data_IF_491875424879
#
_entry.id   IF_491875424879
#
_cell.length_a   1.000
_cell.length_b   1.000
_cell.length_c   1.000
_cell.angle_alpha   90.00
_cell.angle_beta   90.00
_cell.angle_gamma   90.00
#
_symmetry.space_group_name_H-M   'P 1'
#
loop_
_entity.id
_entity.type
_entity.pdbx_description
1 polymer ?
#
# COMPACT_ATOMS: atom_id res chain seq x y z
N UNK A 1 25.82 -36.11 13.23
CA UNK A 1 25.84 -34.90 13.36
C UNK A 1 24.82 -34.67 12.32
N UNK A 2 23.65 -34.19 13.42
CA UNK A 2 22.46 -33.66 12.86
C UNK A 2 22.26 -32.64 13.79
N UNK A 3 22.75 -32.67 15.13
CA UNK A 3 22.20 -31.88 16.12
C UNK A 3 22.93 -30.20 15.70
N UNK A 4 24.27 -30.11 15.68
CA UNK A 4 24.73 -28.43 14.84
C UNK A 4 24.02 -28.42 13.70
N UNK A 5 22.96 -29.17 12.84
CA UNK A 5 23.29 -28.20 11.73
C UNK A 5 21.53 -27.86 12.19
N UNK A 6 20.93 -28.56 12.98
CA UNK A 6 19.55 -28.17 13.18
C UNK A 6 19.83 -26.93 13.94
N UNK A 7 20.36 -27.00 14.95
CA UNK A 7 20.75 -25.51 15.64
C UNK A 7 20.87 -24.28 14.87
N UNK A 8 22.25 -24.50 14.20
CA UNK A 8 22.52 -23.29 13.69
C UNK A 8 21.29 -23.18 12.58
N UNK A 9 20.19 -23.56 12.16
CA UNK A 9 18.81 -23.15 11.04
C UNK A 9 17.42 -22.95 12.38
N UNK A 10 17.63 -23.48 13.56
CA UNK A 10 16.81 -22.24 14.07
C UNK A 10 17.31 -21.54 14.66
N UNK A 11 18.42 -20.95 14.98
CA UNK A 11 19.64 -19.66 15.02
C UNK A 11 19.27 -19.10 13.97
N UNK A 12 19.15 -19.97 12.96
CA UNK A 12 18.69 -18.51 11.38
C UNK A 12 17.31 -18.40 11.59
N UNK A 13 16.55 -18.94 11.96
CA UNK A 13 15.00 -18.91 11.87
C UNK A 13 14.86 -17.68 12.80
N UNK A 14 15.47 -17.99 14.02
CA UNK A 14 14.92 -16.83 15.20
C UNK A 14 15.57 -15.57 15.27
N UNK A 15 17.09 -15.34 14.02
CA UNK A 15 17.33 -14.32 13.87
C UNK A 15 16.48 -13.43 12.50
N UNK A 16 15.84 -14.44 11.59
CA UNK A 16 15.11 -13.21 10.65
C UNK A 16 13.96 -12.49 10.95
N UNK A 17 14.27 -10.83 11.18
CA UNK A 17 13.12 -10.47 11.92
C UNK A 17 11.88 -10.68 11.19
N UNK A 18 11.36 -10.42 12.21
CA UNK A 18 9.69 -10.43 11.46
C UNK A 18 9.12 -9.55 11.04
N UNK A 19 8.28 -9.31 10.37
CA UNK A 19 7.39 -8.42 9.87
C UNK A 19 7.40 -7.26 10.52
N UNK A 20 6.48 -7.38 11.56
CA UNK A 20 6.25 -6.24 12.93
C UNK A 20 7.80 -5.55 12.24
N UNK A 21 9.17 -6.12 13.17
CA UNK A 21 10.21 -6.09 13.31
C UNK A 21 11.30 -5.00 11.83
N UNK A 22 10.57 -5.57 10.76
CA UNK A 22 11.01 -4.86 9.40
C UNK A 22 10.18 -3.61 9.21
N UNK A 23 9.18 -3.79 9.47
CA UNK A 23 8.35 -2.43 10.04
C UNK A 23 8.60 -1.35 10.77
N UNK A 24 9.28 -1.92 11.75
CA UNK A 24 9.44 -0.45 12.51
C UNK A 24 10.42 0.35 12.65
N UNK A 25 11.54 0.05 11.32
CA UNK A 25 12.78 0.29 10.73
C UNK A 25 12.54 0.67 9.45
N UNK A 26 11.33 1.07 9.40
CA UNK A 26 11.36 1.59 8.05
C UNK A 26 10.82 3.61 8.50
N UNK A 27 10.66 3.37 9.71
CA UNK A 27 10.63 5.36 9.66
C UNK A 27 8.86 5.15 9.92
N UNK A 28 8.56 6.59 9.45
CA UNK A 28 7.10 6.89 9.52
C UNK A 28 6.83 6.77 8.44
N UNK A 29 5.51 6.10 7.98
CA UNK A 29 5.13 6.12 6.89
C UNK A 29 3.65 5.58 6.17
N UNK A 30 3.73 6.36 5.29
CA UNK A 30 1.99 6.07 4.76
C UNK A 30 1.47 5.90 3.91
N UNK A 31 1.80 5.20 2.86
CA UNK A 31 1.64 4.47 1.99
C UNK A 31 0.52 3.41 2.29
N UNK A 32 -0.49 3.78 2.28
CA UNK A 32 -1.80 2.48 2.18
C UNK A 32 -2.75 2.62 3.87
N UNK A 33 -3.21 1.49 4.42
CA UNK A 33 -3.80 1.35 5.51
C UNK A 33 -3.22 -0.33 6.57
N UNK A 34 -3.04 -0.32 7.66
CA UNK A 34 -2.85 -1.58 8.65
C UNK A 34 -2.09 -2.24 7.30
N UNK A 35 -2.27 -3.70 7.31
CA UNK A 35 -1.67 -4.62 6.62
C UNK A 35 -0.93 -4.30 5.70
N UNK A 36 -1.38 -3.28 4.33
CA UNK A 36 -0.82 -2.25 3.23
C UNK A 36 -0.04 -1.44 3.15
N UNK A 37 0.02 -0.98 4.75
CA UNK A 37 0.77 0.02 5.26
C UNK A 37 2.55 -0.87 5.57
N UNK A 38 2.26 -1.60 6.13
CA UNK A 38 3.39 -2.57 6.70
C UNK A 38 3.86 -2.89 5.35
N UNK A 39 3.29 -3.83 4.41
CA UNK A 39 3.64 -4.24 2.67
C UNK A 39 4.26 -3.05 2.06
N UNK A 40 3.55 -1.99 1.81
CA UNK A 40 4.14 -1.43 0.57
C UNK A 40 5.17 -0.45 1.61
N UNK A 41 5.72 -0.26 2.96
CA UNK A 41 6.73 0.31 3.67
C UNK A 41 8.11 -0.34 3.45
N UNK A 42 7.58 -2.39 3.28
CA UNK A 42 8.68 -3.10 3.59
C UNK A 42 9.04 -2.97 1.66
N UNK A 43 7.94 -3.19 1.14
CA UNK A 43 8.28 -3.07 -0.62
C UNK A 43 9.50 -1.86 -0.77
N UNK A 44 9.18 -0.67 -0.49
CA UNK A 44 9.74 0.52 -0.75
C UNK A 44 11.38 0.36 -0.09
N UNK A 45 11.41 0.07 1.14
CA UNK A 45 12.49 -0.46 2.15
C UNK A 45 13.54 -0.90 0.83
N UNK A 46 13.12 -1.90 0.56
CA UNK A 46 13.85 -3.14 -0.34
C UNK A 46 14.25 -3.16 -1.20
N UNK A 47 13.17 -2.98 -2.41
CA UNK A 47 13.19 -2.81 -3.61
C UNK A 47 13.60 -0.97 -4.08
N UNK A 48 12.96 -0.52 -3.48
CA UNK A 48 13.41 1.51 -4.15
C UNK A 48 14.13 2.03 -2.60
N UNK A 49 15.32 1.23 -2.18
CA UNK A 49 15.29 2.26 -0.79
C UNK A 49 16.27 3.73 -1.32
N UNK A 50 16.46 4.23 -2.00
CA UNK A 50 16.82 5.53 -2.43
C UNK A 50 16.05 6.34 -2.87
N UNK A 51 14.94 5.80 -3.20
CA UNK A 51 12.75 6.97 -3.60
C UNK A 51 12.55 6.70 -2.56
N UNK A 52 12.52 6.10 -0.98
CA UNK A 52 11.68 5.16 -0.78
C UNK A 52 11.07 6.47 0.36
N UNK A 53 11.72 7.48 0.72
CA UNK A 53 11.57 8.74 1.29
C UNK A 53 10.59 9.54 0.42
N UNK A 54 11.25 9.79 -0.73
CA UNK A 54 9.86 10.62 -1.64
C UNK A 54 8.81 9.67 -2.12
N UNK A 55 8.78 8.83 -2.50
CA UNK A 55 7.58 7.51 -2.18
C UNK A 55 6.30 7.81 -1.46
N UNK A 56 7.09 7.89 -0.40
CA UNK A 56 6.20 7.91 0.80
C UNK A 56 5.44 9.52 1.04
N UNK A 57 6.43 9.86 0.32
CA UNK A 57 5.54 12.35 0.24
C UNK A 57 4.58 11.71 -0.59
N UNK A 58 4.67 11.01 -1.45
CA UNK A 58 3.78 11.02 -2.68
C UNK A 58 2.29 10.59 -2.00
N UNK A 59 2.35 9.40 -1.05
CA UNK A 59 1.54 9.12 -0.49
C UNK A 59 0.59 9.90 0.10
N UNK A 60 1.40 10.38 1.19
CA UNK A 60 0.87 11.78 1.86
C UNK A 60 0.11 12.89 1.27
N UNK A 61 0.70 13.21 0.00
CA UNK A 61 -0.23 14.36 -0.94
C UNK A 61 -1.35 13.78 -0.96
N UNK A 62 -0.86 12.39 -1.54
CA UNK A 62 -2.49 11.48 -1.93
C UNK A 62 -3.65 11.46 -0.95
N UNK A 63 -3.02 10.84 0.22
CA UNK A 63 -4.17 10.78 1.14
C UNK A 63 -4.61 12.48 1.44
N UNK A 64 -3.77 13.00 1.50
CA UNK A 64 -4.50 14.51 1.84
C UNK A 64 -5.45 14.70 0.61
N UNK A 65 -5.09 14.43 -0.65
CA UNK A 65 -5.90 14.75 -1.71
C UNK A 65 -7.43 13.83 -1.53
N UNK A 66 -7.48 12.60 -1.09
CA UNK A 66 -8.44 12.09 -1.06
C UNK A 66 -9.07 12.26 0.17
N UNK A 67 -8.69 13.21 1.25
CA UNK A 67 -8.88 13.43 2.74
C UNK A 67 -9.93 15.07 1.89
N UNK A 68 -9.50 15.66 1.18
CA UNK A 68 -10.23 16.74 0.79
C UNK A 68 -11.30 16.72 -0.14
N UNK A 69 -11.32 15.62 -0.54
CA UNK A 69 -12.05 15.21 -2.15
C UNK A 69 -12.07 15.46 -3.12
N UNK A 70 -10.93 16.10 -3.86
CA UNK A 70 -10.92 16.73 -5.18
C UNK A 70 -11.44 16.01 -6.04
N UNK A 71 -11.38 14.89 -6.19
CA UNK A 71 -11.23 13.68 -6.91
C UNK A 71 -10.52 12.39 -7.04
N UNK A 72 -11.03 11.33 -7.11
CA UNK A 72 -10.64 10.32 -6.90
C UNK A 72 -9.60 9.97 -8.57
N UNK A 73 -9.79 10.16 -9.63
CA UNK A 73 -9.64 10.10 -10.65
C UNK A 73 -7.85 11.39 -10.43
N UNK A 74 -8.21 12.71 -10.46
CA UNK A 74 -7.11 13.64 -10.25
C UNK A 74 -6.23 12.88 -9.27
N UNK A 75 -6.84 12.81 -7.83
CA UNK A 75 -5.76 12.29 -6.91
C UNK A 75 -4.56 10.95 -7.47
N UNK A 76 -5.48 10.27 -8.03
CA UNK A 76 -4.66 8.99 -8.51
C UNK A 76 -3.60 9.38 -9.64
N UNK A 77 -4.37 10.44 -10.75
CA UNK A 77 -3.26 10.35 -12.02
C UNK A 77 -2.28 11.69 -10.88
N UNK A 78 -2.12 11.98 -10.13
CA UNK A 78 -1.22 13.17 -9.43
C UNK A 78 -0.50 12.83 -8.86
N UNK A 79 -0.64 11.18 -8.03
CA UNK A 79 0.07 10.23 -7.43
C UNK A 79 0.66 9.75 -8.09
N UNK A 80 0.35 8.98 -9.54
CA UNK A 80 1.09 8.21 -9.97
C UNK A 80 2.34 9.44 -11.15
N UNK A 81 1.84 10.44 -11.08
CA UNK A 81 3.11 11.41 -11.96
C UNK A 81 4.13 11.76 -10.67
N UNK A 82 3.43 12.03 -9.27
CA UNK A 82 4.68 12.14 -8.40
C UNK A 82 5.14 10.98 -7.97
N UNK A 83 5.15 9.69 -8.40
CA UNK A 83 6.06 8.62 -8.20
C UNK A 83 7.21 8.83 -9.07
N UNK A 84 6.73 8.86 -10.50
CA UNK A 84 7.68 8.92 -11.60
C UNK A 84 8.68 10.12 -11.09
N UNK A 85 8.36 11.35 -10.98
CA UNK A 85 9.03 13.06 -10.83
C UNK A 85 9.81 11.99 -9.52
N UNK A 86 9.68 11.40 -8.52
CA UNK A 86 10.04 11.13 -7.19
C UNK A 86 11.35 10.02 -7.60
N UNK A 87 11.63 9.53 -8.72
CA UNK A 87 12.24 8.16 -9.15
C UNK A 87 13.74 9.23 -9.75
N UNK A 88 13.04 10.43 -10.82
CA UNK A 88 14.32 11.41 -11.30
C UNK A 88 14.91 12.03 -9.67
N UNK A 89 14.11 12.75 -9.10
CA UNK A 89 14.71 13.39 -7.84
C UNK A 89 15.80 12.72 -7.03
N UNK A 90 15.03 11.14 -6.95
CA UNK A 90 16.87 10.31 -6.10
C UNK A 90 17.64 9.88 -7.22
N UNK A 91 17.07 10.25 -8.64
CA UNK A 91 18.19 9.33 -9.22
C UNK A 91 18.32 7.97 -9.21
N UNK A 92 17.08 7.06 -9.31
CA UNK A 92 15.93 6.10 -9.32
C UNK A 92 15.74 5.97 -10.76
N UNK A 93 15.27 6.63 -11.80
CA UNK A 93 14.74 6.86 -12.58
C UNK A 93 15.45 5.69 -13.79
N UNK A 94 15.95 4.78 -13.40
CA UNK A 94 17.10 3.84 -14.13
C UNK A 94 16.73 2.85 -13.36
N UNK A 95 16.58 2.42 -12.43
CA UNK A 95 16.32 1.40 -11.48
C UNK A 95 15.17 0.25 -11.69
N UNK A 96 15.31 -0.16 -11.94
CA UNK A 96 13.83 -1.07 -12.78
C UNK A 96 13.26 -1.58 -10.97
N UNK A 97 13.39 -1.97 -10.22
CA UNK A 97 12.66 -2.32 -9.25
C UNK A 97 11.95 -1.16 -8.33
N UNK A 98 12.82 -0.08 -8.84
CA UNK A 98 12.13 1.18 -8.09
C UNK A 98 10.81 1.96 -9.26
N UNK A 99 11.06 1.28 -10.98
CA UNK A 99 9.93 1.51 -11.25
C UNK A 99 9.07 0.93 -10.96
N UNK A 100 9.22 -0.97 -11.00
CA UNK A 100 8.53 -1.74 -10.63
C UNK A 100 7.14 -1.22 -9.61
N UNK A 101 8.26 -0.85 -8.20
CA UNK A 101 7.40 -0.46 -7.32
C UNK A 101 6.47 0.66 -7.20
N UNK A 102 7.00 1.92 -8.43
CA UNK A 102 6.05 2.97 -8.44
C UNK A 102 4.85 2.61 -9.37
N UNK A 103 5.11 1.79 -10.30
CA UNK A 103 3.89 1.34 -11.14
C UNK A 103 2.69 -0.06 -10.41
N UNK A 104 3.60 -0.37 -9.61
CA UNK A 104 2.40 -1.14 -8.70
C UNK A 104 1.90 -0.23 -7.95
N UNK A 105 2.32 0.77 -6.85
CA UNK A 105 2.01 1.85 -6.15
C UNK A 105 0.42 2.50 -7.16
N UNK A 106 1.15 2.60 -8.39
CA UNK A 106 0.03 3.72 -9.00
C UNK A 106 -1.03 2.83 -10.12
N UNK A 107 -0.74 1.42 -9.66
CA UNK A 107 -2.11 0.47 -10.56
C UNK A 107 -2.88 0.56 -9.17
N UNK A 108 -2.47 0.31 -8.27
CA UNK A 108 -3.31 -0.32 -6.92
C UNK A 108 -4.32 0.43 -6.72
N UNK A 109 -3.58 1.62 -6.71
CA UNK A 109 -4.70 3.49 -6.33
C UNK A 109 -6.07 3.43 -7.49
N UNK A 110 -5.33 3.15 -8.87
CA UNK A 110 -6.37 3.27 -9.75
C UNK A 110 -7.24 2.29 -9.80
N UNK A 111 -6.97 1.47 -9.44
CA UNK A 111 -7.71 -0.05 -9.39
C UNK A 111 -8.66 -0.17 -8.23
N UNK A 112 -7.83 -0.13 -7.32
CA UNK A 112 -8.76 -0.43 -5.98
C UNK A 112 -9.03 1.26 -5.39
N UNK A 113 -8.58 2.32 -5.13
CA UNK A 113 -8.32 3.67 -4.93
C UNK A 113 -10.65 3.95 -4.61
N UNK A 114 -11.39 3.00 -5.24
CA UNK A 114 -12.15 3.75 -4.68
C UNK A 114 -12.96 3.80 -3.71
N UNK A 115 -12.82 2.49 -2.67
CA UNK A 115 -12.94 2.50 -1.45
C UNK A 115 -12.55 3.78 -0.83
N UNK A 116 -10.90 3.24 -0.57
CA UNK A 116 -10.38 4.14 0.19
C UNK A 116 -10.48 5.42 0.21
N UNK A 117 -11.11 5.99 -1.01
CA UNK A 117 -11.11 7.44 -1.90
C UNK A 117 -12.73 7.92 -0.92
N UNK A 118 -13.50 6.95 -1.11
CA UNK A 118 -14.90 7.02 -0.28
C UNK A 118 -14.94 7.09 1.12
N UNK A 119 -13.86 6.22 2.10
CA UNK A 119 -13.52 6.11 3.43
C UNK A 119 -13.08 7.49 3.72
N UNK A 120 -12.35 8.31 2.52
CA UNK A 120 -11.94 9.25 3.43
C UNK A 120 -12.60 10.64 3.41
N UNK A 121 -13.88 10.31 2.82
CA UNK A 121 -14.88 11.62 3.01
C UNK A 121 -15.77 11.58 4.73
N UNK A 122 -15.20 10.34 5.44
CA UNK A 122 -15.90 10.11 6.95
C UNK A 122 -14.75 10.01 7.79
N UNK A 123 -14.25 11.34 8.34
CA UNK A 123 -13.43 11.84 9.53
C UNK A 123 -14.05 12.59 10.78
N UNK A 124 -14.54 12.32 11.85
CA UNK A 124 -14.68 12.36 12.99
C UNK A 124 -16.32 12.11 13.74
N UNK A 125 -17.20 10.89 13.30
CA UNK A 125 -18.58 11.16 14.06
C UNK A 125 -18.64 9.55 14.16
N UNK A 126 -18.02 8.47 14.75
CA UNK A 126 -18.09 6.98 15.15
C UNK A 126 -19.52 6.49 15.10
N UNK A 127 -20.84 6.53 13.93
CA UNK A 127 -21.49 6.17 14.32
C UNK A 127 -21.54 4.24 14.09
N UNK A 128 -22.25 3.45 15.02
CA UNK A 128 -21.89 1.62 14.63
C UNK A 128 -23.02 1.59 13.29
N UNK A 129 -23.75 3.06 13.30
CA UNK A 129 -24.89 2.24 12.26
C UNK A 129 -23.71 2.38 10.37
N UNK A 130 -22.68 3.00 10.53
CA UNK A 130 -21.65 3.05 9.51
C UNK A 130 -21.05 1.57 9.17
N UNK A 131 -20.56 1.23 10.69
CA UNK A 131 -20.06 0.02 9.93
C UNK A 131 -20.67 -1.06 9.60
N UNK A 132 -21.77 -1.33 9.80
CA UNK A 132 -23.10 -2.01 9.57
C UNK A 132 -23.37 -1.99 8.05
N UNK A 133 -22.89 -0.52 7.64
CA UNK A 133 -23.33 -0.44 5.91
C UNK A 133 -21.94 -0.46 5.15
N UNK A 134 -21.16 -0.45 5.95
CA UNK A 134 -19.77 -0.46 4.99
C UNK A 134 -19.65 -2.34 4.95
N UNK A 135 -19.86 -3.36 6.31
CA UNK A 135 -20.00 -4.83 5.75
C UNK A 135 -21.07 -4.72 4.51
N UNK A 136 -22.28 -4.29 4.24
CA UNK A 136 -23.17 -4.75 3.91
C UNK A 136 -22.17 -4.64 2.15
N UNK A 137 -21.69 -3.51 2.17
CA UNK A 137 -21.46 -2.23 0.51
C UNK A 137 -20.24 -3.73 0.23
N UNK A 138 -19.53 -4.23 1.53
CA UNK A 138 -17.93 -5.01 0.83
C UNK A 138 -18.81 -6.74 0.47
N UNK A 139 -19.89 -6.80 0.97
CA UNK A 139 -20.74 -8.18 0.60
C UNK A 139 -21.12 -7.87 -0.39
N UNK A 140 -21.89 -6.61 -0.89
CA UNK A 140 -22.88 -6.50 -2.12
C UNK A 140 -21.27 -6.50 -3.52
N UNK A 141 -20.14 -5.37 -3.04
CA UNK A 141 -19.20 -5.71 -4.03
C UNK A 141 -18.80 -7.00 -4.62
N UNK A 142 -18.43 -7.99 -3.23
CA UNK A 142 -17.96 -9.33 -3.49
C UNK A 142 -19.10 -10.04 -4.15
N UNK A 143 -20.30 -9.46 -4.17
CA UNK A 143 -21.16 -9.98 -4.83
C UNK A 143 -21.25 -10.03 -6.46
N UNK A 144 -20.88 -8.79 -6.82
CA UNK A 144 -20.96 -8.32 -8.36
C UNK A 144 -19.81 -9.10 -8.69
N UNK A 145 -18.68 -8.98 -7.94
CA UNK A 145 -17.34 -9.51 -8.78
C UNK A 145 -17.70 -11.04 -8.81
N UNK A 146 -18.09 -11.57 -7.79
CA UNK A 146 -18.52 -13.32 -8.52
C UNK A 146 -19.64 -13.19 -9.42
N UNK A 147 -20.62 -12.30 -9.26
CA UNK A 147 -21.54 -12.36 -10.80
C UNK A 147 -20.68 -12.03 -11.91
N UNK A 148 -19.54 -11.45 -12.30
CA UNK A 148 -19.11 -11.17 -13.03
C UNK A 148 -18.17 -11.99 -13.34
N UNK A 149 -17.45 -12.83 -12.32
CA UNK A 149 -16.78 -14.35 -12.77
C UNK A 149 -17.64 -15.02 -13.53
N UNK A 150 -18.95 -15.54 -13.07
CA UNK A 150 -20.00 -16.13 -13.43
C UNK A 150 -20.28 -16.23 -14.92
N UNK A 151 -20.45 -15.05 -15.30
CA UNK A 151 -20.86 -14.59 -16.57
C UNK A 151 -19.89 -14.41 -17.69
N UNK A 152 -18.59 -14.46 -17.22
CA UNK A 152 -17.57 -15.17 -18.01
C UNK A 152 -17.13 -16.62 -18.04
N UNK A 153 -17.66 -17.47 -17.34
CA UNK A 153 -17.79 -19.40 -17.79
C UNK A 153 -18.93 -19.73 -19.22
#
# INVERSE_FOLDING_TARGET
>A
MIGTSCILLIIALTHLPTLQQRYENTGQWFCGNGENEQLSAISASYRCPKAKDNLNQCCKYHDNCYHNQIGRNYCDLTFCQCLIASLEDSNSSSDANCKTTAEVYCNFVTVMGYFPYTDSMWSEEEDERYVTIRKLSLLSSLRNFLKSLLVRM
#
